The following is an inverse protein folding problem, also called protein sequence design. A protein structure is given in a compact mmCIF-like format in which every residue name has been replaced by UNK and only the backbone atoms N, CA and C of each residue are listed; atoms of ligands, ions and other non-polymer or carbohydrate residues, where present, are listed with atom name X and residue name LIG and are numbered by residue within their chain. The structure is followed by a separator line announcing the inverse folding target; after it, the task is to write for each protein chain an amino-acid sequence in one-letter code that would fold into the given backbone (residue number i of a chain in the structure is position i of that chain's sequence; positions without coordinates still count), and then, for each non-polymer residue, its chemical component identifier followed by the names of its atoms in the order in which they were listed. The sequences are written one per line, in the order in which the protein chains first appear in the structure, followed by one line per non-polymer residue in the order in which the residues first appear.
data_IF_185846828030
#
_entry.id   IF_185846828030
#
_cell.length_a   1.000
_cell.length_b   1.000
_cell.length_c   1.000
_cell.angle_alpha   90.00
_cell.angle_beta   90.00
_cell.angle_gamma   90.00
#
_symmetry.space_group_name_H-M   'P 1'
#
loop_
_entity.id
_entity.type
_entity.pdbx_description
1 polymer ?
#
# COMPACT_ATOMS: atom_id res chain seq x y z
N UNK A 1 -24.19 -5.10 52.02
CA UNK A 1 -23.89 -5.15 50.23
C UNK A 1 -25.02 -4.69 49.67
N UNK A 2 -25.46 -3.54 48.95
CA UNK A 2 -26.72 -3.52 48.29
C UNK A 2 -26.55 -4.34 46.70
N UNK A 3 -27.59 -4.86 46.66
CA UNK A 3 -27.74 -5.80 45.01
C UNK A 3 -27.89 -4.55 44.63
N UNK A 4 -27.73 -3.76 43.52
CA UNK A 4 -28.53 -2.82 42.42
C UNK A 4 -29.34 -3.71 41.61
N UNK A 5 -30.56 -3.67 41.89
CA UNK A 5 -31.48 -4.47 40.76
C UNK A 5 -31.43 -4.87 39.78
N UNK A 6 -31.12 -3.38 38.99
CA UNK A 6 -30.93 -3.14 37.36
C UNK A 6 -29.24 -3.81 36.85
N UNK A 7 -28.44 -3.91 37.08
CA UNK A 7 -27.31 -4.43 36.31
C UNK A 7 -27.48 -5.41 35.78
N UNK A 8 -28.35 -6.46 35.68
CA UNK A 8 -28.64 -8.13 34.80
C UNK A 8 -29.84 -7.86 33.57
N UNK A 9 -30.07 -6.63 34.22
CA UNK A 9 -31.47 -6.14 33.17
C UNK A 9 -31.32 -5.43 32.00
N UNK A 10 -29.63 -4.90 32.19
CA UNK A 10 -29.41 -4.24 31.19
C UNK A 10 -28.77 -4.68 29.55
N UNK A 11 -28.01 -5.80 30.41
CA UNK A 11 -27.54 -7.26 29.62
C UNK A 11 -28.49 -8.15 28.36
N UNK A 12 -29.61 -7.95 29.04
CA UNK A 12 -30.56 -9.06 28.48
C UNK A 12 -31.57 -7.88 27.37
N UNK A 13 -31.73 -6.59 27.71
CA UNK A 13 -32.24 -5.76 26.89
C UNK A 13 -31.32 -5.73 25.70
N UNK A 14 -29.75 -5.60 25.17
CA UNK A 14 -29.19 -6.00 24.21
C UNK A 14 -29.19 -7.43 23.34
N UNK A 15 -30.34 -8.01 23.71
CA UNK A 15 -29.81 -9.76 23.18
C UNK A 15 -31.39 -9.98 22.41
N UNK A 16 -32.50 -9.34 22.50
CA UNK A 16 -33.37 -9.54 21.86
C UNK A 16 -34.65 -8.59 21.48
N UNK A 17 -34.68 -8.26 20.30
CA UNK A 17 -34.53 -7.21 19.25
C UNK A 17 -33.77 -6.02 19.72
N UNK A 18 -32.48 -6.17 19.35
CA UNK A 18 -31.99 -5.37 19.15
C UNK A 18 -32.36 -4.22 17.83
N UNK A 19 -33.30 -3.58 18.43
CA UNK A 19 -33.11 -1.96 17.45
C UNK A 19 -31.57 -1.85 17.52
N UNK A 20 -31.20 -1.12 16.30
CA UNK A 20 -29.98 -1.22 15.71
C UNK A 20 -29.00 0.46 17.13
N UNK A 21 -28.31 -0.02 17.80
CA UNK A 21 -28.30 0.51 18.96
C UNK A 21 -27.38 2.10 18.27
N UNK A 22 -27.86 3.52 19.12
CA UNK A 22 -27.94 4.25 18.15
C UNK A 22 -26.02 4.23 18.04
N UNK A 23 -25.46 3.73 18.89
CA UNK A 23 -23.92 4.12 19.40
C UNK A 23 -23.00 3.04 18.57
N UNK A 24 -23.80 1.40 18.51
CA UNK A 24 -23.55 0.87 16.93
C UNK A 24 -23.54 1.64 15.61
N UNK A 25 -24.72 1.84 15.61
CA UNK A 25 -24.65 2.76 14.36
C UNK A 25 -23.67 4.03 13.51
N UNK A 26 -23.44 4.75 15.08
CA UNK A 26 -22.49 5.84 14.74
C UNK A 26 -20.92 5.21 14.80
N UNK A 27 -20.49 4.08 15.26
CA UNK A 27 -19.19 3.13 15.25
C UNK A 27 -19.25 2.99 13.24
N UNK A 28 -20.35 2.36 12.93
CA UNK A 28 -20.41 1.68 12.36
C UNK A 28 -19.77 2.98 10.94
N UNK A 29 -20.22 4.27 10.88
CA UNK A 29 -21.04 4.83 10.05
C UNK A 29 -19.09 5.76 10.01
N UNK A 30 -18.22 5.76 11.29
CA UNK A 30 -17.17 6.00 11.23
C UNK A 30 -16.30 5.41 10.63
N UNK A 31 -16.29 3.73 11.57
CA UNK A 31 -15.70 2.84 10.30
C UNK A 31 -15.69 3.39 8.94
N UNK A 32 -16.78 3.00 8.56
CA UNK A 32 -16.62 2.94 6.71
C UNK A 32 -16.64 4.06 6.40
N UNK A 33 -16.57 5.49 7.10
CA UNK A 33 -15.60 6.24 6.93
C UNK A 33 -13.73 6.20 6.79
N UNK A 34 -13.57 5.91 7.52
CA UNK A 34 -12.09 5.46 7.72
C UNK A 34 -11.48 4.64 6.75
N UNK A 35 -12.36 3.67 6.72
CA UNK A 35 -12.13 2.66 5.55
C UNK A 35 -12.39 3.18 4.03
N UNK A 36 -13.40 3.69 3.74
CA UNK A 36 -13.05 4.56 2.82
C UNK A 36 -11.76 5.29 2.38
N UNK A 37 -11.51 6.17 3.22
CA UNK A 37 -10.18 7.05 3.10
C UNK A 37 -8.71 5.91 3.18
N UNK A 38 -8.99 5.02 4.07
CA UNK A 38 -7.90 4.54 3.71
C UNK A 38 -7.62 3.66 2.48
N UNK A 39 -8.64 2.88 1.92
CA UNK A 39 -8.92 2.38 0.45
C UNK A 39 -8.64 3.38 -0.48
N UNK A 40 -9.07 4.22 -0.46
CA UNK A 40 -8.45 5.27 -1.39
C UNK A 40 -7.26 5.72 -1.34
N UNK A 41 -6.24 5.71 -0.12
CA UNK A 41 -4.82 5.84 0.04
C UNK A 41 -4.03 4.49 -0.36
N UNK A 42 -4.57 3.44 -0.36
CA UNK A 42 -3.84 2.07 -0.89
C UNK A 42 -3.90 2.16 -1.73
N UNK A 43 -4.75 2.60 -2.57
CA UNK A 43 -4.99 2.43 -4.05
C UNK A 43 -4.07 3.51 -4.99
N UNK A 44 -4.01 4.44 -4.00
CA UNK A 44 -3.34 5.60 -4.94
C UNK A 44 -1.88 6.06 -4.34
N UNK A 45 -1.42 4.71 -3.37
CA UNK A 45 -0.32 4.50 -3.17
C UNK A 45 1.11 4.21 -3.93
N UNK A 46 1.65 5.58 -4.53
CA UNK A 46 3.16 5.09 -5.23
C UNK A 46 4.18 5.32 -3.78
N UNK A 47 4.99 3.66 -3.90
CA UNK A 47 6.04 3.37 -2.91
C UNK A 47 6.88 4.38 -3.31
N UNK A 48 7.55 5.10 -2.10
CA UNK A 48 8.14 5.80 -2.05
C UNK A 48 8.70 6.72 -3.30
N UNK A 49 8.10 7.67 -4.50
CA UNK A 49 8.97 8.10 -4.89
C UNK A 49 9.91 9.07 -4.87
N UNK A 50 10.33 9.73 -3.75
CA UNK A 50 11.54 10.51 -3.72
C UNK A 50 13.02 9.76 -3.19
N UNK A 51 12.74 8.20 -3.26
CA UNK A 51 13.82 7.41 -3.49
C UNK A 51 14.01 6.77 -4.32
N UNK A 52 12.71 6.53 -5.61
CA UNK A 52 12.95 6.50 -6.90
C UNK A 52 13.55 7.05 -8.07
N UNK A 53 12.92 8.14 -7.88
CA UNK A 53 13.82 9.86 -8.84
C UNK A 53 14.95 9.50 -8.61
N UNK A 54 15.42 9.36 -7.80
CA UNK A 54 17.08 9.95 -7.55
C UNK A 54 18.05 8.93 -7.79
N UNK A 55 17.35 6.92 -8.03
CA UNK A 55 17.73 6.37 -8.54
C UNK A 55 17.67 6.27 -10.01
N UNK A 56 16.34 6.26 -10.51
CA UNK A 56 16.38 6.87 -12.02
C UNK A 56 17.67 7.47 -13.06
N UNK A 57 17.79 8.83 -12.05
CA UNK A 57 18.50 9.68 -12.74
C UNK A 57 19.80 9.33 -12.78
N UNK A 58 20.38 8.20 -12.20
CA UNK A 58 21.81 7.79 -12.11
C UNK A 58 21.62 6.81 -12.92
N UNK A 59 20.56 5.98 -13.25
CA UNK A 59 20.55 5.13 -14.05
C UNK A 59 20.58 5.34 -15.38
N UNK A 60 20.00 6.65 -16.07
CA UNK A 60 20.07 7.54 -16.90
C UNK A 60 21.15 7.88 -17.38
N UNK A 61 22.14 8.24 -16.40
CA UNK A 61 23.25 8.69 -16.84
C UNK A 61 24.08 7.74 -17.26
N UNK A 62 23.96 6.20 -17.21
CA UNK A 62 24.78 5.09 -17.23
C UNK A 62 23.87 4.75 -18.51
N UNK A 63 22.95 4.80 -19.25
CA UNK A 63 22.14 4.17 -20.52
C UNK A 63 23.59 4.05 -21.69
N UNK A 64 24.59 5.00 -21.62
CA UNK A 64 25.48 4.46 -22.50
C UNK A 64 26.95 3.52 -22.30
N UNK A 65 26.32 3.36 -20.80
CA UNK A 65 27.76 2.23 -20.96
C UNK A 65 27.08 0.98 -20.54
N UNK A 66 25.90 0.95 -20.29
CA UNK A 66 24.43 -0.28 -20.38
C UNK A 66 24.61 -0.64 -22.04
N UNK A 67 24.77 0.15 -22.56
CA UNK A 67 24.46 0.26 -24.35
C UNK A 67 25.94 -0.61 -24.45
N UNK A 68 27.09 -0.20 -24.23
CA UNK A 68 28.50 -0.99 -24.91
C UNK A 68 28.80 -2.11 -24.35
N UNK A 69 27.84 -2.72 -22.59
CA UNK A 69 27.76 -3.71 -22.35
C UNK A 69 27.12 -4.74 -23.13
N UNK A 70 25.79 -4.32 -23.21
CA UNK A 70 24.91 -5.41 -24.65
C UNK A 70 25.66 -5.51 -25.58
N UNK A 71 26.70 -4.69 -26.23
CA UNK A 71 26.96 -4.96 -27.39
C UNK A 71 28.64 -5.27 -27.16
N UNK A 72 29.14 -5.51 -26.24
CA UNK A 72 30.34 -6.53 -25.93
C UNK A 72 30.72 -7.80 -26.56
N UNK A 73 31.64 -8.12 -26.42
CA UNK A 73 31.54 -9.92 -27.04
C UNK A 73 32.25 -10.84 -25.88
N UNK A 74 31.73 -10.19 -24.36
CA UNK A 74 31.91 -10.38 -23.23
C UNK A 74 30.57 -11.28 -22.46
N UNK A 75 30.03 -12.22 -22.45
CA UNK A 75 28.84 -12.76 -22.08
C UNK A 75 28.57 -12.13 -20.47
N UNK A 76 29.63 -12.54 -19.82
CA UNK A 76 29.33 -11.61 -18.42
C UNK A 76 29.10 -10.01 -18.45
N UNK A 77 29.56 -9.70 -19.17
CA UNK A 77 29.32 -7.82 -19.30
C UNK A 77 28.14 -7.92 -19.99
N UNK A 78 27.37 -8.58 -21.37
CA UNK A 78 26.08 -8.48 -21.51
C UNK A 78 25.18 -8.77 -20.46
N UNK A 79 25.54 -9.91 -19.75
CA UNK A 79 24.19 -10.64 -18.47
C UNK A 79 24.22 -9.52 -17.69
N UNK A 80 25.45 -8.50 -17.34
CA UNK A 80 25.25 -7.41 -16.41
C UNK A 80 24.38 -6.26 -16.75
N UNK A 81 25.15 -5.69 -17.71
CA UNK A 81 24.47 -4.87 -18.75
C UNK A 81 22.72 -5.36 -18.95
N UNK A 82 21.91 -6.11 -19.24
CA UNK A 82 21.17 -6.93 -19.34
C UNK A 82 20.18 -6.88 -18.02
N UNK A 83 20.87 -7.42 -17.25
CA UNK A 83 20.41 -7.08 -15.85
C UNK A 83 19.97 -5.64 -15.40
N UNK A 84 21.15 -4.78 -15.58
CA UNK A 84 20.97 -3.77 -15.58
C UNK A 84 19.55 -3.02 -15.86
N UNK A 85 19.33 -3.15 -17.23
CA UNK A 85 18.03 -2.47 -18.34
C UNK A 85 17.21 -3.35 -17.10
N UNK A 86 16.91 -4.52 -16.48
CA UNK A 86 15.98 -5.03 -16.79
C UNK A 86 15.25 -4.40 -15.12
N UNK A 87 16.62 -4.02 -13.97
CA UNK A 87 16.08 -3.54 -13.32
C UNK A 87 15.39 -1.90 -13.57
N UNK A 88 15.69 -1.11 -14.61
CA UNK A 88 15.43 -0.07 -15.14
C UNK A 88 14.23 0.00 -15.28
N UNK A 89 13.75 -0.82 -16.21
CA UNK A 89 12.67 -0.83 -16.85
C UNK A 89 11.28 -1.56 -15.67
N UNK A 90 11.52 -2.20 -14.59
CA UNK A 90 10.76 -2.21 -13.69
C UNK A 90 10.89 -1.21 -12.92
N UNK A 91 11.24 -0.17 -12.84
CA UNK A 91 10.99 1.00 -11.59
C UNK A 91 10.04 1.85 -12.73
N UNK A 92 10.15 1.79 -14.21
CA UNK A 92 9.54 2.39 -15.18
C UNK A 92 7.77 2.03 -14.84
N UNK A 93 7.83 0.70 -15.09
CA UNK A 93 6.16 -0.07 -15.15
C UNK A 93 5.36 0.52 -13.62
N UNK A 94 6.45 -0.09 -12.29
CA UNK A 94 5.71 0.77 -11.39
C UNK A 94 5.44 2.29 -11.31
N UNK A 95 5.67 2.87 -12.00
CA UNK A 95 5.41 4.10 -12.24
C UNK A 95 4.27 4.87 -13.22
N UNK A 96 3.62 3.95 -13.99
CA UNK A 96 2.69 4.06 -15.06
C UNK A 96 1.67 3.57 -14.74
N UNK A 97 1.62 2.77 -13.48
CA UNK A 97 -0.07 2.42 -12.85
C UNK A 97 0.08 3.03 -11.55
#
# INVERSE_FOLDING_TARGET
MSLRPNSRTEVRRNKYKVAVDAEEGRQRREDNMVEIRKNRREETQPMPASLHSFTVEKKLENLPTMVAGVWADDNNMQLEATAQFRKLFSIGYNLIT
#
